data_IF_849804040184
#
_entry.id   IF_849804040184
#
_cell.length_a   1.000
_cell.length_b   1.000
_cell.length_c   1.000
_cell.angle_alpha   90.00
_cell.angle_beta   90.00
_cell.angle_gamma   90.00
#
_symmetry.space_group_name_H-M   'P 1'
#
loop_
_entity.id
_entity.type
_entity.pdbx_description
1 polymer ?
#
# COMPACT_ATOMS: atom_id res chain seq x y z
N UNK A 1 -7.62 -7.80 -6.68
CA UNK A 1 -6.43 -7.71 -5.67
C UNK A 1 -6.94 -8.49 -4.04
N UNK A 2 -6.99 -9.66 -4.15
CA UNK A 2 -7.67 -10.60 -3.48
C UNK A 2 -7.09 -10.57 -2.08
N UNK A 3 -5.53 -10.21 -1.42
CA UNK A 3 -4.92 -10.20 -0.31
C UNK A 3 -5.80 -9.74 0.67
N UNK A 4 -5.81 -10.12 1.53
CA UNK A 4 -6.25 -9.44 3.31
C UNK A 4 -4.91 -8.52 3.86
N UNK A 5 -5.77 -8.39 5.39
CA UNK A 5 -4.30 -7.42 6.13
C UNK A 5 -2.90 -8.65 5.97
N UNK A 6 -3.01 -9.56 6.61
CA UNK A 6 -1.99 -10.66 7.12
C UNK A 6 -0.77 -11.05 5.61
N UNK A 7 -1.93 -11.38 4.41
CA UNK A 7 -0.94 -11.18 2.71
C UNK A 7 -0.22 -9.79 2.86
N UNK A 8 -1.09 -9.01 3.51
CA UNK A 8 -0.20 -7.60 3.03
C UNK A 8 0.72 -6.98 3.73
N UNK A 9 0.90 -7.30 4.92
CA UNK A 9 1.92 -7.42 6.43
C UNK A 9 3.31 -8.33 5.81
N UNK A 10 2.68 -9.46 5.34
CA UNK A 10 4.00 -10.18 4.57
C UNK A 10 4.34 -9.58 3.75
N UNK A 11 3.94 -9.54 2.48
CA UNK A 11 4.30 -8.67 1.53
C UNK A 11 5.67 -7.38 1.87
N UNK A 12 4.85 -6.92 2.83
CA UNK A 12 5.87 -5.82 3.05
C UNK A 12 7.17 -6.10 3.93
N UNK A 13 6.72 -6.80 4.79
CA UNK A 13 7.82 -7.69 5.63
C UNK A 13 8.96 -8.53 4.44
N UNK A 14 8.36 -8.84 3.64
CA UNK A 14 9.68 -10.39 2.88
C UNK A 14 9.60 -9.63 1.57
N UNK A 15 8.92 -8.90 1.10
CA UNK A 15 9.50 -8.44 -0.63
C UNK A 15 10.12 -7.06 -0.35
N UNK A 16 9.67 -6.49 0.21
CA UNK A 16 10.47 -5.05 0.48
C UNK A 16 11.42 -4.45 1.61
N UNK A 17 11.54 -5.83 2.72
CA UNK A 17 12.41 -5.72 3.70
C UNK A 17 11.96 -4.66 4.62
N UNK A 18 10.62 -4.34 4.45
CA UNK A 18 10.21 -3.24 5.93
C UNK A 18 9.43 -3.53 6.51
N UNK A 19 9.40 -2.76 7.96
CA UNK A 19 8.66 -2.77 9.27
C UNK A 19 7.44 -3.04 8.81
N UNK A 20 6.31 -3.72 8.57
CA UNK A 20 4.35 -3.36 8.49
C UNK A 20 3.98 -2.79 10.21
N UNK A 21 4.63 -2.80 10.67
CA UNK A 21 4.77 -2.07 12.44
C UNK A 21 4.96 -0.92 13.25
N UNK A 22 5.89 -0.31 11.72
CA UNK A 22 6.31 1.03 11.65
C UNK A 22 5.45 2.50 11.66
N UNK A 23 4.21 2.00 11.79
CA UNK A 23 3.06 3.50 11.52
C UNK A 23 3.44 4.12 10.19
N UNK A 24 4.20 3.14 9.42
CA UNK A 24 4.09 3.87 7.80
C UNK A 24 2.46 3.07 7.22
N UNK A 25 2.29 3.83 6.16
CA UNK A 25 1.00 3.60 5.57
C UNK A 25 1.28 3.09 4.22
N UNK A 26 1.16 1.82 4.21
CA UNK A 26 1.61 1.15 2.69
C UNK A 26 0.28 1.18 2.09
N UNK A 27 0.55 1.31 0.76
CA UNK A 27 -0.04 1.77 -0.71
C UNK A 27 -0.35 0.46 -1.54
N UNK A 28 -1.06 -0.35 -2.01
CA UNK A 28 -1.41 -0.92 -2.88
C UNK A 28 -2.01 -1.46 -3.95
N UNK A 29 -2.20 -0.73 -5.21
CA UNK A 29 -2.35 -0.76 -6.64
C UNK A 29 -2.77 -2.03 -7.06
N UNK A 30 -3.92 -2.65 -7.71
CA UNK A 30 -4.06 -3.65 -8.13
C UNK A 30 -3.83 -3.41 -9.72
N UNK A 31 -3.55 -4.28 -10.85
CA UNK A 31 -2.55 -3.77 -12.33
C UNK A 31 -3.71 -3.02 -13.15
N UNK A 32 -5.26 -3.24 -12.52
CA UNK A 32 -5.93 -2.11 -13.35
C UNK A 32 -6.53 -0.97 -13.10
N UNK A 33 -5.67 -0.48 -12.20
CA UNK A 33 -5.41 1.47 -11.50
C UNK A 33 -7.19 1.36 -11.17
N UNK A 34 -8.08 0.76 -10.69
CA UNK A 34 -9.23 1.44 -10.76
C UNK A 34 -9.10 1.25 -9.05
N UNK A 35 -8.53 0.40 -8.53
CA UNK A 35 -8.63 -0.20 -6.96
C UNK A 35 -7.28 -0.04 -6.43
N UNK A 36 -6.92 0.16 -5.00
CA UNK A 36 -6.29 0.50 -4.34
C UNK A 36 -6.72 -0.05 -2.83
N UNK A 37 -5.82 -0.35 -2.13
CA UNK A 37 -5.38 -0.37 -0.69
C UNK A 37 -4.39 0.59 0.17
N UNK A 38 -4.55 0.42 1.29
CA UNK A 38 -3.76 0.80 2.00
C UNK A 38 -3.80 0.30 3.44
N UNK A 39 -2.60 -0.29 4.10
CA UNK A 39 -2.71 -0.80 4.99
C UNK A 39 -1.62 0.05 5.96
N UNK A 40 -2.13 0.04 7.38
CA UNK A 40 -1.40 0.92 8.24
C UNK A 40 -1.69 0.20 9.63
N UNK A 41 -0.73 0.02 10.41
CA UNK A 41 -0.33 -0.24 11.94
C UNK A 41 -0.33 0.84 12.79
N UNK A 42 -2.00 0.87 13.83
CA UNK A 42 -2.46 1.94 14.18
C UNK A 42 -1.80 1.84 15.59
N UNK A 43 -0.81 0.95 15.92
CA UNK A 43 -0.43 0.46 17.32
C UNK A 43 -1.21 -0.40 17.79
N UNK A 44 -2.11 -0.52 18.07
CA UNK A 44 -2.97 -1.84 17.96
C UNK A 44 -3.81 -2.95 17.70
N UNK A 45 -3.75 -2.57 16.36
CA UNK A 45 -4.28 -3.19 15.00
C UNK A 45 -4.09 -2.53 13.93
N UNK A 46 -3.72 -3.40 12.28
CA UNK A 46 -3.95 -3.12 11.11
C UNK A 46 -5.45 -2.83 10.60
N UNK A 47 -5.55 -1.46 10.48
CA UNK A 47 -5.95 -0.84 9.14
C UNK A 47 -6.14 -1.49 7.99
N UNK A 48 -6.92 -1.18 7.36
CA UNK A 48 -7.39 -1.67 5.57
C UNK A 48 -8.11 -0.85 4.94
N UNK A 49 -7.84 0.26 4.20
CA UNK A 49 -8.56 0.90 3.70
C UNK A 49 -8.92 -0.05 2.32
N UNK A 50 -9.98 0.39 1.64
CA UNK A 50 -9.84 -0.50 0.48
C UNK A 50 -11.00 1.17 -0.17
N UNK A 51 -10.42 1.00 -1.21
CA UNK A 51 -10.91 2.36 -2.41
C UNK A 51 -11.22 1.34 -3.85
N UNK A 52 -12.62 1.89 -4.11
CA UNK A 52 -12.68 1.42 -5.55
C UNK A 52 -12.97 3.12 -6.16
N UNK A 53 -12.37 3.58 -7.48
CA UNK A 53 -12.57 4.51 -8.63
C UNK A 53 -13.62 3.89 -9.27
N UNK A 54 -15.34 4.20 -9.34
CA UNK A 54 -15.84 4.56 -9.96
C UNK A 54 -15.52 4.72 -11.64
N UNK A 55 -15.26 6.08 -11.54
CA UNK A 55 -14.99 6.80 -12.78
C UNK A 55 -13.60 7.40 -12.76
N UNK A 56 -12.76 6.81 -13.84
CA UNK A 56 -11.01 7.02 -14.18
C UNK A 56 -9.78 5.86 -13.52
N UNK A 57 -8.84 6.38 -13.55
CA UNK A 57 -7.80 5.79 -12.97
C UNK A 57 -6.67 6.77 -11.94
N UNK A 58 -6.65 5.71 -10.94
CA UNK A 58 -5.60 6.37 -10.30
C UNK A 58 -4.27 6.75 -10.47
N UNK A 59 -4.40 8.06 -10.87
CA UNK A 59 -3.29 8.84 -11.34
C UNK A 59 -1.74 8.60 -10.16
N UNK A 60 -0.79 7.51 -10.39
CA UNK A 60 0.48 7.18 -9.70
C UNK A 60 1.36 8.96 -9.78
N UNK A 61 1.96 9.40 -9.37
CA UNK A 61 2.57 10.66 -8.66
C UNK A 61 4.08 9.59 -9.30
N UNK A 62 4.71 10.74 -10.34
CA UNK A 62 5.86 9.81 -10.78
C UNK A 62 6.77 10.85 -10.28
N UNK A 63 7.45 10.10 -8.92
CA UNK A 63 8.65 10.57 -8.36
C UNK A 63 9.37 9.62 -8.41
N UNK A 64 11.12 10.02 -8.74
CA UNK A 64 12.42 9.20 -8.93
C UNK A 64 12.57 8.51 -7.26
N UNK A 65 11.77 8.97 -6.18
CA UNK A 65 12.41 8.37 -5.20
C UNK A 65 11.25 6.74 -4.78
N UNK A 66 10.74 6.65 -5.62
CA UNK A 66 9.67 5.61 -5.05
C UNK A 66 10.57 4.17 -5.55
N UNK A 67 11.40 3.64 -4.07
CA UNK A 67 11.23 1.86 -4.93
C UNK A 67 10.67 1.42 -5.66
N UNK A 68 11.30 1.46 -6.76
CA UNK A 68 10.56 0.86 -7.89
C UNK A 68 10.43 -0.14 -7.61
N UNK A 69 8.88 -0.73 -7.73
CA UNK A 69 9.18 -2.37 -7.83
C UNK A 69 8.90 -3.16 -9.19
N UNK A 70 9.36 -3.75 -9.01
CA UNK A 70 9.12 -5.04 -10.40
C UNK A 70 7.77 -4.61 -10.66
N UNK A 71 7.02 -4.34 -11.64
CA UNK A 71 6.04 -4.41 -12.23
C UNK A 71 4.90 -5.46 -10.99
N UNK A 72 4.10 -4.55 -10.50
CA UNK A 72 3.46 -5.18 -9.93
C UNK A 72 3.19 -5.27 -8.51
N UNK A 73 4.21 -4.44 -7.74
CA UNK A 73 4.11 -4.38 -6.27
C UNK A 73 3.37 -2.77 -5.87
N UNK A 74 3.28 -3.43 -4.20
CA UNK A 74 3.15 -1.41 -3.56
C UNK A 74 3.70 -0.60 -3.33
N UNK A 75 3.67 0.66 -3.14
CA UNK A 75 4.38 1.92 -3.18
C UNK A 75 3.51 2.55 -1.79
N UNK A 76 4.83 3.19 -0.93
CA UNK A 76 4.32 3.29 0.39
C UNK A 76 4.49 4.83 0.37
N UNK A 77 3.92 5.61 1.31
CA UNK A 77 3.71 6.79 1.82
C UNK A 77 3.58 7.04 3.16
N UNK A 78 4.77 7.88 3.97
CA UNK A 78 4.33 8.91 5.20
C UNK A 78 3.28 9.77 5.32
N UNK A 79 2.49 9.85 6.19
CA UNK A 79 1.46 10.59 7.15
C UNK A 79 0.95 10.34 8.23
N UNK A 80 2.10 11.17 8.90
CA UNK A 80 1.39 11.18 10.49
C UNK A 80 -0.01 12.29 10.35
N UNK A 81 -0.80 11.52 11.07
CA UNK A 81 -2.43 12.04 11.95
C UNK A 81 -1.40 13.18 13.00
N UNK A 82 -1.51 13.74 12.62
CA UNK A 82 -1.00 14.75 14.20
C UNK A 82 -2.44 14.67 14.79
#
# INVERSE_FOLDING_TARGET
MRQGIDSLAYLVKSHFDLDPFSGQVFLFCGGRKDRFKTLYWGGQGFWLLYKRVENGTLTWPSYSQSVQPRRGAPQIRRWQLS
#
